data_IF_048472296609
#
_entry.id   IF_048472296609
#
_cell.length_a   1.000
_cell.length_b   1.000
_cell.length_c   1.000
_cell.angle_alpha   90.00
_cell.angle_beta   90.00
_cell.angle_gamma   90.00
#
_symmetry.space_group_name_H-M   'P 1'
#
loop_
_entity.id
_entity.type
_entity.pdbx_description
1 polymer ?
#
# COMPACT_ATOMS: atom_id res chain seq x y z
N UNK A 1 -7.92 -19.93 -18.39
CA UNK A 1 -9.50 -19.70 -18.62
C UNK A 1 -9.67 -18.22 -19.34
N UNK A 2 -9.43 -17.70 -20.36
CA UNK A 2 -9.56 -16.79 -20.94
C UNK A 2 -10.90 -16.29 -20.41
N UNK A 3 -11.05 -14.74 -19.73
CA UNK A 3 -12.29 -14.30 -19.53
C UNK A 3 -12.92 -13.26 -20.52
N UNK A 4 -13.73 -13.92 -21.31
CA UNK A 4 -14.42 -13.09 -22.27
C UNK A 4 -14.79 -11.90 -21.30
N UNK A 5 -14.14 -10.73 -22.34
CA UNK A 5 -14.06 -9.21 -22.05
C UNK A 5 -15.85 -8.98 -22.72
N UNK A 6 -16.75 -8.59 -21.48
CA UNK A 6 -17.74 -7.86 -21.99
C UNK A 6 -17.20 -7.00 -22.02
N UNK A 7 -18.27 -6.35 -23.34
CA UNK A 7 -18.04 -4.79 -23.89
C UNK A 7 -18.22 -4.26 -23.03
N UNK A 8 -17.61 -3.21 -22.34
CA UNK A 8 -17.79 -1.81 -21.29
C UNK A 8 -18.84 -0.87 -22.17
N UNK A 9 -19.60 -1.04 -20.92
CA UNK A 9 -20.74 0.58 -21.11
C UNK A 9 -19.85 1.54 -21.60
N UNK A 10 -20.64 2.58 -21.71
CA UNK A 10 -20.50 3.80 -22.86
C UNK A 10 -20.18 4.82 -20.97
N UNK A 11 -20.80 4.05 -19.90
CA UNK A 11 -20.81 4.74 -18.44
C UNK A 11 -18.75 4.48 -18.12
N UNK A 12 -18.87 3.32 -18.22
CA UNK A 12 -17.65 2.87 -17.55
C UNK A 12 -16.51 2.91 -18.65
N UNK A 13 -16.17 3.08 -20.17
CA UNK A 13 -15.52 3.84 -21.01
C UNK A 13 -15.15 5.49 -20.76
N UNK A 14 -16.25 6.49 -20.65
CA UNK A 14 -16.37 7.41 -19.38
C UNK A 14 -15.25 7.71 -18.01
N UNK A 15 -15.44 6.49 -17.60
CA UNK A 15 -14.88 6.65 -16.33
C UNK A 15 -13.32 6.10 -16.57
N UNK A 16 -13.19 5.02 -17.64
CA UNK A 16 -11.99 4.99 -17.61
C UNK A 16 -11.16 6.42 -18.22
N UNK A 17 -11.90 6.94 -19.48
CA UNK A 17 -11.13 7.48 -19.62
C UNK A 17 -10.67 9.36 -19.06
N UNK A 18 -11.67 9.38 -17.78
CA UNK A 18 -11.28 9.58 -16.55
C UNK A 18 -9.84 9.90 -15.79
N UNK A 19 -9.01 8.60 -15.90
CA UNK A 19 -7.76 8.74 -15.36
C UNK A 19 -6.88 8.81 -15.84
N UNK A 20 -5.89 9.74 -15.88
CA UNK A 20 -4.84 10.48 -16.03
C UNK A 20 -3.51 9.98 -15.73
N UNK A 21 -2.91 9.60 -16.94
CA UNK A 21 -1.43 9.18 -15.96
C UNK A 21 -0.47 10.38 -15.73
N UNK A 22 -0.73 11.35 -16.07
CA UNK A 22 0.05 12.49 -15.53
C UNK A 22 -0.16 12.68 -14.11
N UNK A 23 -1.98 12.79 -13.88
CA UNK A 23 -1.84 12.75 -12.33
C UNK A 23 -1.88 11.88 -11.34
N UNK A 24 -1.89 10.53 -12.12
CA UNK A 24 -1.06 9.69 -11.42
C UNK A 24 0.67 9.77 -10.82
N UNK A 25 0.97 10.16 -12.14
CA UNK A 25 2.50 10.18 -11.84
C UNK A 25 2.62 11.27 -10.25
N UNK A 26 2.02 12.31 -10.93
CA UNK A 26 2.03 13.89 -9.45
C UNK A 26 1.88 13.30 -8.48
N UNK A 27 0.83 12.84 -8.37
CA UNK A 27 -0.05 12.16 -6.87
C UNK A 27 0.99 10.63 -6.66
N UNK A 28 1.51 9.92 -6.84
CA UNK A 28 2.54 9.15 -6.31
C UNK A 28 3.45 9.44 -6.19
N UNK A 29 4.55 10.73 -6.99
CA UNK A 29 5.79 11.26 -6.56
C UNK A 29 5.45 12.07 -5.24
N UNK A 30 4.08 12.85 -5.20
CA UNK A 30 3.51 13.65 -3.59
C UNK A 30 3.82 12.43 -3.03
N UNK A 31 3.81 11.39 -3.02
CA UNK A 31 3.46 10.52 -1.52
C UNK A 31 4.35 9.61 -1.36
N UNK A 32 5.47 9.68 -2.44
CA UNK A 32 6.83 8.82 -1.99
C UNK A 32 7.55 9.90 -1.24
N UNK A 33 7.10 11.06 -2.09
CA UNK A 33 8.11 11.96 -1.40
C UNK A 33 7.31 12.76 0.37
N UNK A 34 5.99 12.87 0.82
CA UNK A 34 5.85 12.85 2.00
C UNK A 34 5.81 11.83 2.68
N UNK A 35 5.91 10.32 2.76
CA UNK A 35 6.33 9.10 3.36
C UNK A 35 7.70 9.01 3.69
N UNK A 36 8.71 10.24 4.21
CA UNK A 36 9.43 9.97 4.39
C UNK A 36 9.40 10.45 5.83
N UNK A 37 9.88 10.29 6.88
CA UNK A 37 10.69 8.34 7.35
C UNK A 37 9.56 7.20 7.52
N UNK A 38 8.74 7.22 6.83
CA UNK A 38 7.62 6.02 7.19
C UNK A 38 8.49 4.88 7.05
N UNK A 39 9.42 4.06 6.91
CA UNK A 39 10.02 3.20 6.43
C UNK A 39 10.46 2.06 7.68
N UNK A 40 9.64 1.00 7.32
CA UNK A 40 10.45 -0.16 8.52
C UNK A 40 10.80 -1.26 8.08
N UNK A 41 11.45 -1.91 9.17
CA UNK A 41 12.31 -3.04 8.48
C UNK A 41 12.07 -4.22 9.68
N UNK A 42 10.82 -4.97 8.70
CA UNK A 42 10.36 -6.68 9.88
C UNK A 42 11.69 -7.43 10.61
N UNK A 43 12.46 -7.33 9.86
CA UNK A 43 13.79 -7.95 10.30
C UNK A 43 14.86 -7.49 10.84
N UNK A 44 14.54 -6.31 11.38
CA UNK A 44 15.68 -5.69 12.21
C UNK A 44 14.85 -4.83 13.88
N UNK A 45 14.73 -5.91 14.46
CA UNK A 45 13.99 -5.24 15.43
C UNK A 45 14.27 -3.70 16.07
N UNK A 46 16.03 -3.09 16.03
CA UNK A 46 16.47 -1.89 16.13
C UNK A 46 16.05 -1.00 15.03
N UNK A 47 15.82 -1.32 14.36
CA UNK A 47 15.39 -0.32 13.32
C UNK A 47 13.74 0.22 13.75
N UNK A 48 13.25 1.59 14.52
CA UNK A 48 11.79 2.02 14.65
C UNK A 48 11.41 1.62 13.67
N UNK A 49 10.09 1.62 13.84
CA UNK A 49 9.19 1.74 13.18
C UNK A 49 8.64 2.97 12.68
N UNK A 50 8.42 2.95 11.23
CA UNK A 50 7.97 4.50 10.91
C UNK A 50 7.30 5.49 11.39
N UNK A 51 7.13 6.40 11.17
CA UNK A 51 6.25 7.66 11.22
C UNK A 51 5.09 7.75 10.02
N UNK A 52 3.83 7.49 10.11
CA UNK A 52 2.98 7.26 9.05
C UNK A 52 2.55 8.17 8.95
N UNK A 53 2.23 9.56 10.03
CA UNK A 53 1.32 10.07 10.34
C UNK A 53 1.58 11.18 9.20
N UNK A 54 2.44 11.80 8.66
CA UNK A 54 2.54 12.77 7.33
C UNK A 54 1.89 12.41 6.47
N UNK A 55 2.40 11.06 5.68
CA UNK A 55 1.14 10.33 4.45
C UNK A 55 0.04 10.05 4.92
N UNK A 56 -0.28 9.45 6.24
CA UNK A 56 -2.14 9.28 7.08
C UNK A 56 -2.45 10.74 6.37
N UNK A 57 -2.42 11.77 7.07
CA UNK A 57 -2.56 12.92 7.07
C UNK A 57 -2.50 13.63 5.51
N UNK A 58 -1.70 13.31 4.36
CA UNK A 58 -1.83 13.39 3.10
C UNK A 58 -2.94 12.71 2.63
N UNK A 59 -3.67 11.62 2.28
CA UNK A 59 -4.14 10.73 1.88
C UNK A 59 -5.70 10.86 2.66
N UNK A 60 -5.46 11.53 3.90
CA UNK A 60 -6.75 11.68 4.61
C UNK A 60 -7.52 12.52 3.43
N UNK A 61 -6.94 14.09 3.71
CA UNK A 61 -7.01 15.07 2.85
C UNK A 61 -7.72 15.00 1.55
N UNK A 62 -7.14 13.76 1.24
CA UNK A 62 -7.56 13.96 -0.96
C UNK A 62 -9.05 13.56 -0.46
N UNK A 63 -9.36 12.29 0.25
CA UNK A 63 -10.42 11.65 0.49
C UNK A 63 -10.90 12.53 0.90
N UNK A 64 -11.00 13.76 2.05
CA UNK A 64 -11.49 14.65 2.76
C UNK A 64 -12.05 16.07 0.88
N UNK A 65 -11.27 16.11 0.57
CA UNK A 65 -10.89 16.76 -1.27
C UNK A 65 -12.60 16.01 -1.91
N UNK A 66 -12.86 14.72 -1.69
CA UNK A 66 -13.53 13.86 -2.80
C UNK A 66 -15.01 13.71 -1.88
N UNK A 67 -15.13 14.21 -0.72
CA UNK A 67 -16.35 13.89 -0.08
C UNK A 67 -16.84 13.22 0.86
N UNK A 68 -15.31 12.33 1.08
CA UNK A 68 -15.46 11.21 2.31
C UNK A 68 -15.26 11.65 4.06
N UNK A 69 -16.16 11.59 4.48
CA UNK A 69 -16.19 11.31 5.97
C UNK A 69 -14.92 10.55 6.22
N UNK A 70 -14.02 11.33 6.98
CA UNK A 70 -12.22 10.41 7.22
C UNK A 70 -12.92 10.49 8.98
N UNK A 71 -12.24 9.33 9.19
CA UNK A 71 -11.93 8.65 10.45
C UNK A 71 -10.46 8.24 10.69
N UNK A 72 -9.67 9.04 12.07
CA UNK A 72 -8.18 8.07 12.31
C UNK A 72 -8.32 7.46 13.21
N UNK A 73 -7.38 6.42 13.17
CA UNK A 73 -7.59 5.53 14.42
C UNK A 73 -6.26 5.48 14.46
N UNK A 74 -5.99 5.43 15.79
CA UNK A 74 -4.34 5.28 16.15
C UNK A 74 -4.13 3.73 17.09
N UNK A 75 -3.67 2.89 17.08
CA UNK A 75 -3.11 1.99 17.99
C UNK A 75 -1.67 2.47 18.62
N UNK A 76 -0.71 3.44 18.10
CA UNK A 76 0.42 3.56 18.58
C UNK A 76 0.44 5.37 18.22
N UNK A 77 0.90 6.25 19.02
CA UNK A 77 1.07 7.62 18.39
C UNK A 77 1.70 7.77 17.04
N UNK A 78 1.20 8.64 16.73
CA UNK A 78 1.60 9.17 15.21
C UNK A 78 1.81 7.82 13.88
N UNK A 79 1.00 7.34 14.19
CA UNK A 79 0.75 6.01 13.27
C UNK A 79 -0.66 5.82 13.01
N UNK A 80 -1.63 6.55 12.38
CA UNK A 80 -3.03 6.83 12.07
C UNK A 80 -3.05 5.84 11.07
N UNK A 81 -4.04 5.15 11.10
CA UNK A 81 -4.81 4.21 10.16
C UNK A 81 -6.10 5.43 9.72
N UNK A 82 -6.50 5.59 8.48
CA UNK A 82 -7.45 6.40 7.96
C UNK A 82 -8.57 5.92 7.02
N UNK A 83 -9.45 6.01 7.53
CA UNK A 83 -10.81 5.19 7.05
C UNK A 83 -11.65 6.09 6.71
N UNK A 84 -11.34 6.44 5.06
CA UNK A 84 -12.51 7.45 4.71
C UNK A 84 -14.12 6.61 4.21
N UNK A 85 -15.52 7.06 4.75
CA UNK A 85 -16.51 6.20 3.83
C UNK A 85 -17.22 6.98 3.03
N UNK A 86 -17.84 7.34 1.63
CA UNK A 86 -18.45 7.49 1.07
C UNK A 86 -19.84 6.64 0.57
N UNK A 87 -21.10 7.74 1.45
CA UNK A 87 -22.30 7.14 1.66
C UNK A 87 -22.99 6.57 0.47
N UNK A 88 -23.11 5.45 -0.17
CA UNK A 88 -24.00 4.88 -1.24
C UNK A 88 -25.48 5.24 -1.03
N UNK A 89 -26.78 4.57 -1.61
CA UNK A 89 -28.18 5.17 -1.88
C UNK A 89 -28.44 3.81 -0.38
N UNK A 90 -27.75 2.96 0.05
CA UNK A 90 -27.88 2.48 0.95
C UNK A 90 -29.11 0.63 0.45
N UNK A 91 -28.92 0.59 -0.87
CA UNK A 91 -29.71 -0.47 -1.27
C UNK A 91 -28.42 -1.77 -1.81
N UNK A 92 -27.34 -1.50 -1.86
CA UNK A 92 -25.81 -2.57 -2.01
C UNK A 92 -25.07 -2.88 -0.76
N UNK A 93 -24.06 -3.58 -1.21
CA UNK A 93 -22.86 -3.91 -0.01
C UNK A 93 -22.09 -3.48 -0.34
N UNK A 94 -21.36 -2.67 0.87
CA UNK A 94 -20.23 -2.01 0.97
C UNK A 94 -19.06 -2.45 0.21
N UNK A 95 -18.12 -1.87 -0.24
CA UNK A 95 -16.78 -2.17 -1.27
C UNK A 95 -15.61 -1.40 -0.22
N UNK A 96 -14.44 -2.11 0.50
CA UNK A 96 -13.77 -1.37 0.80
C UNK A 96 -12.27 -1.49 -0.26
N UNK A 97 -11.89 -0.41 -0.76
CA UNK A 97 -10.32 -0.27 -0.72
C UNK A 97 -9.66 -0.40 0.00
N UNK A 98 -8.45 -1.14 0.28
CA UNK A 98 -7.44 -1.35 1.31
C UNK A 98 -6.39 -1.17 0.29
N UNK A 99 -5.49 -0.47 1.31
CA UNK A 99 -3.90 -0.48 1.13
C UNK A 99 -3.26 0.02 2.65
N UNK A 100 -1.76 -0.06 2.09
CA UNK A 100 -0.94 0.42 3.35
C UNK A 100 -0.14 1.70 3.46
N UNK A 101 0.23 2.11 4.45
CA UNK A 101 1.09 3.95 4.05
C UNK A 101 2.29 3.58 4.31
N UNK A 102 3.05 2.35 5.27
CA UNK A 102 4.13 1.94 5.46
C UNK A 102 4.94 2.01 4.14
N UNK A 103 6.55 1.65 4.81
CA UNK A 103 7.23 0.72 3.25
C UNK A 103 8.95 0.45 3.96
N UNK A 104 9.40 -0.73 3.06
CA UNK A 104 10.67 -0.88 3.96
C UNK A 104 11.61 -0.21 3.69
N UNK A 105 12.29 -0.44 4.41
CA UNK A 105 13.43 0.43 4.72
C UNK A 105 14.48 0.81 3.12
N UNK A 106 14.41 2.24 3.00
CA UNK A 106 15.32 2.46 1.76
C UNK A 106 17.09 1.88 2.00
N UNK A 107 17.01 1.65 2.66
CA UNK A 107 18.81 0.96 2.80
C UNK A 107 19.44 1.04 1.90
N UNK A 108 21.23 1.23 1.43
CA UNK A 108 21.94 1.40 0.68
C UNK A 108 21.80 2.30 -0.24
N UNK A 109 22.04 3.55 -0.16
CA UNK A 109 21.89 4.50 -1.04
C UNK A 109 22.14 4.41 -2.23
N UNK A 110 23.70 3.77 -2.96
CA UNK A 110 23.80 3.45 -4.16
C UNK A 110 23.22 2.75 -4.67
N UNK A 111 22.74 1.81 -4.42
CA UNK A 111 21.55 0.81 -5.14
C UNK A 111 20.28 1.80 -5.20
N UNK A 112 20.21 3.29 -5.43
CA UNK A 112 18.74 4.09 -5.96
C UNK A 112 19.74 4.43 -6.87
N UNK A 113 20.69 4.64 -7.65
CA UNK A 113 21.36 5.46 -9.00
C UNK A 113 20.37 6.06 -9.22
N UNK A 114 18.92 5.75 -9.89
CA UNK A 114 18.22 6.09 -10.63
C UNK A 114 17.16 7.30 -9.86
N UNK A 115 17.38 7.41 -8.87
CA UNK A 115 16.71 8.21 -7.84
C UNK A 115 18.13 9.18 -7.28
N UNK A 116 18.90 9.51 -7.98
CA UNK A 116 20.05 10.36 -7.59
C UNK A 116 20.83 9.76 -6.34
N UNK A 117 20.66 8.35 -5.67
CA UNK A 117 20.95 8.15 -4.75
C UNK A 117 19.78 8.26 -3.18
N UNK A 118 18.55 9.20 -3.83
CA UNK A 118 17.63 9.64 -2.90
C UNK A 118 16.43 8.33 -3.16
N UNK A 119 15.99 7.36 -2.52
CA UNK A 119 15.23 6.63 -2.72
C UNK A 119 13.42 7.08 -2.65
N UNK A 120 13.40 8.44 -2.20
CA UNK A 120 12.11 9.07 -1.47
C UNK A 120 12.05 10.47 -2.75
N UNK A 121 12.80 10.33 -3.77
CA UNK A 121 12.94 11.52 -4.85
C UNK A 121 11.99 11.16 -6.20
N UNK A 122 11.35 9.83 -6.37
CA UNK A 122 10.48 9.35 -6.85
C UNK A 122 10.82 10.05 -8.43
N UNK A 123 11.46 9.11 -9.30
CA UNK A 123 12.27 9.93 -10.40
C UNK A 123 11.41 8.68 -11.11
N UNK A 124 11.35 9.55 -12.92
CA UNK A 124 10.94 8.47 -14.08
C UNK A 124 12.15 8.52 -15.38
N UNK A 125 11.85 7.69 -15.24
CA UNK A 125 13.40 7.10 -16.91
C UNK A 125 12.38 5.98 -17.71
N UNK A 126 12.05 6.95 -18.92
CA UNK A 126 11.22 6.43 -19.49
C UNK A 126 9.55 6.13 -19.26
N UNK A 127 9.74 4.80 -19.58
CA UNK A 127 7.91 4.31 -18.97
C UNK A 127 8.15 3.76 -17.35
N UNK A 128 9.47 4.12 -16.52
CA UNK A 128 9.55 3.49 -15.42
C UNK A 128 9.90 4.33 -14.13
N UNK A 129 8.91 4.45 -13.40
CA UNK A 129 9.03 5.35 -12.05
C UNK A 129 9.90 4.44 -10.59
N UNK A 130 11.10 5.33 -10.70
CA UNK A 130 12.04 5.00 -9.79
C UNK A 130 11.83 5.77 -8.69
N UNK A 131 11.67 4.63 -6.87
CA UNK A 131 11.47 5.39 -6.06
C UNK A 131 11.17 4.16 -4.93
N UNK A 132 11.06 4.41 -3.72
CA UNK A 132 10.47 3.41 -2.37
C UNK A 132 8.98 3.80 -2.35
N UNK A 133 8.57 2.52 -2.55
CA UNK A 133 7.09 2.76 -2.63
C UNK A 133 6.20 3.16 -3.70
N UNK A 134 7.00 3.02 -4.75
CA UNK A 134 6.36 3.48 -6.09
C UNK A 134 5.25 2.21 -6.75
N UNK A 135 5.87 1.09 -6.74
CA UNK A 135 5.29 -0.45 -6.58
C UNK A 135 4.52 -0.66 -4.90
N UNK A 136 5.42 -0.96 -4.19
CA UNK A 136 4.93 -1.00 -3.03
C UNK A 136 4.42 -0.58 -1.69
N UNK A 137 3.23 0.43 -1.79
CA UNK A 137 2.17 0.12 -2.57
C UNK A 137 1.91 2.04 -2.95
N UNK A 138 2.42 2.86 -2.48
CA UNK A 138 2.03 4.55 -2.90
C UNK A 138 1.48 4.52 -4.44
N UNK A 139 1.88 3.63 -5.48
CA UNK A 139 1.40 3.76 -6.85
C UNK A 139 0.00 3.07 -7.16
N UNK A 140 -0.14 2.19 -6.24
CA UNK A 140 -1.23 1.07 -6.38
C UNK A 140 -2.55 2.03 -5.47
N UNK A 141 -2.08 3.25 -4.43
CA UNK A 141 -2.94 3.48 -3.85
C UNK A 141 -3.23 4.92 -4.68
N UNK A 142 -2.08 5.30 -5.22
CA UNK A 142 -2.80 6.03 -6.28
C UNK A 142 -3.75 6.10 -7.47
N UNK A 143 -3.62 4.87 -7.64
CA UNK A 143 -4.26 4.05 -8.42
C UNK A 143 -5.85 4.16 -7.99
N UNK A 144 -5.96 3.70 -6.95
CA UNK A 144 -7.22 3.67 -6.42
C UNK A 144 -7.82 4.42 -5.99
N UNK A 145 -7.17 5.76 -5.40
CA UNK A 145 -7.94 6.92 -5.33
C UNK A 145 -8.25 7.89 -6.68
N UNK A 146 -7.64 7.68 -8.04
CA UNK A 146 -7.96 8.08 -8.80
C UNK A 146 -9.02 7.57 -9.58
N UNK A 147 -9.45 6.16 -9.87
CA UNK A 147 -10.26 5.33 -10.00
C UNK A 147 -11.49 6.01 -8.55
N UNK A 148 -11.44 6.21 -7.77
CA UNK A 148 -12.86 6.57 -7.05
C UNK A 148 -12.93 8.06 -7.31
N UNK A 149 -11.60 9.05 -7.85
CA UNK A 149 -12.41 10.38 -8.28
C UNK A 149 -12.76 10.05 -9.53
N UNK A 150 -12.01 9.39 -10.44
CA UNK A 150 -13.27 9.01 -11.69
C UNK A 150 -14.67 9.00 -11.47
N UNK A 151 -15.04 7.77 -10.53
CA UNK A 151 -15.93 7.74 -10.56
C UNK A 151 -17.01 8.60 -9.48
N UNK A 152 -16.88 9.33 -8.59
CA UNK A 152 -17.18 10.98 -8.55
C UNK A 152 -17.45 11.83 -9.51
N UNK A 153 -16.54 12.19 -10.52
CA UNK A 153 -16.43 12.94 -11.47
C UNK A 153 -17.78 12.66 -12.61
N UNK A 154 -17.80 11.57 -12.82
CA UNK A 154 -18.58 11.04 -13.73
C UNK A 154 -20.30 11.13 -13.05
N UNK A 155 -20.07 11.41 -11.75
CA UNK A 155 -21.50 11.16 -10.87
C UNK A 155 -22.08 10.42 -10.74
N UNK A 156 -21.29 8.75 -10.59
CA UNK A 156 -21.75 7.86 -9.89
C UNK A 156 -22.57 7.71 -8.69
N UNK A 157 -23.58 6.86 -8.91
CA UNK A 157 -24.23 7.01 -7.63
C UNK A 157 -24.01 5.52 -6.96
N UNK A 158 -23.23 5.44 -6.17
CA UNK A 158 -23.13 4.32 -5.85
C UNK A 158 -24.14 3.24 -4.89
N UNK A 159 -24.25 2.18 -4.72
CA UNK A 159 -25.69 1.29 -4.13
C UNK A 159 -25.26 1.10 -2.65
N UNK A 160 -23.60 0.48 -2.40
CA UNK A 160 -23.53 0.63 -0.79
C UNK A 160 -22.20 1.56 -0.92
N UNK A 161 -21.91 1.75 0.50
CA UNK A 161 -20.67 2.32 1.20
C UNK A 161 -19.76 2.11 0.11
N UNK A 162 -18.99 3.08 -0.17
CA UNK A 162 -17.56 2.91 -0.48
C UNK A 162 -16.58 3.16 0.68
N UNK A 163 -15.65 2.65 1.10
CA UNK A 163 -14.90 2.54 2.04
C UNK A 163 -13.16 2.55 1.76
N UNK A 164 -12.45 3.31 2.11
CA UNK A 164 -11.27 3.58 1.92
C UNK A 164 -10.29 3.30 3.46
N UNK A 165 -9.86 2.04 3.38
CA UNK A 165 -8.98 1.70 4.42
C UNK A 165 -7.95 1.25 4.25
N UNK A 166 -6.77 2.83 4.35
CA UNK A 166 -5.33 2.83 4.66
C UNK A 166 -4.57 2.34 5.79
N UNK A 167 -4.05 1.84 5.74
CA UNK A 167 -3.60 0.73 7.16
C UNK A 167 -2.12 1.42 7.58
N UNK A 168 -1.56 1.22 8.89
CA UNK A 168 -0.15 0.94 9.35
C UNK A 168 0.51 -0.12 9.47
N UNK A 169 2.10 -0.50 9.12
CA UNK A 169 2.65 -1.65 9.77
C UNK A 169 1.83 -2.56 9.04
N UNK A 170 1.82 -2.53 7.77
CA UNK A 170 1.49 -4.22 6.76
C UNK A 170 2.78 -4.66 6.92
N UNK A 171 4.10 -4.30 6.06
CA UNK A 171 5.75 -4.71 6.44
C UNK A 171 5.64 -5.34 7.78
N UNK A 172 5.01 -5.59 8.91
CA UNK A 172 5.36 -5.99 10.04
C UNK A 172 3.92 -6.90 10.47
N UNK A 173 3.22 -7.16 9.14
CA UNK A 173 2.17 -8.03 9.93
C UNK A 173 1.01 -7.58 9.82
N UNK A 174 1.09 -6.39 10.22
CA UNK A 174 0.10 -5.32 10.38
C UNK A 174 -0.41 -5.41 11.85
N UNK A 175 -0.04 -5.49 13.17
CA UNK A 175 -0.82 -5.57 14.42
C UNK A 175 -1.18 -4.34 15.03
N UNK A 176 -0.98 -3.13 13.96
CA UNK A 176 -0.86 -1.91 14.76
C UNK A 176 -1.81 -0.95 13.27
N UNK A 177 -2.18 -2.06 12.33
CA UNK A 177 -2.89 -2.03 10.80
C UNK A 177 -4.25 -2.56 10.86
N UNK A 178 -3.93 -3.49 9.58
CA UNK A 178 -5.41 -4.22 9.49
C UNK A 178 -5.74 -5.07 10.56
N UNK A 179 -4.43 -5.88 11.24
CA UNK A 179 -5.15 -6.57 12.51
C UNK A 179 -5.57 -5.70 13.40
N UNK A 180 -5.91 -4.77 13.96
CA UNK A 180 -6.05 -3.44 14.62
C UNK A 180 -7.61 -3.08 13.92
N UNK A 181 -7.75 -2.54 13.15
CA UNK A 181 -8.80 -1.96 12.25
C UNK A 181 -9.98 -3.34 12.29
N UNK A 182 -9.62 -4.53 12.20
CA UNK A 182 -10.65 -5.39 12.18
C UNK A 182 -10.77 -6.43 13.13
N UNK A 183 -10.16 -6.19 14.35
CA UNK A 183 -10.52 -7.51 15.72
C UNK A 183 -10.50 -6.12 16.70
N UNK A 184 -10.10 -4.97 16.96
CA UNK A 184 -9.93 -3.69 17.65
C UNK A 184 -11.61 -3.00 17.30
N UNK A 185 -11.09 -2.60 16.01
CA UNK A 185 -12.32 -1.21 15.71
C UNK A 185 -13.62 -1.91 14.93
N UNK A 186 -13.29 -3.06 15.08
CA UNK A 186 -14.73 -4.12 14.38
C UNK A 186 -14.84 -3.56 12.93
N UNK A 187 -14.05 -2.98 11.97
CA UNK A 187 -14.35 -3.04 10.70
C UNK A 187 -14.26 -4.00 9.33
N UNK A 188 -15.87 -4.01 9.01
CA UNK A 188 -16.04 -5.22 8.62
C UNK A 188 -17.21 -4.67 7.23
N UNK A 189 -16.31 -5.00 6.02
CA UNK A 189 -17.03 -4.46 4.33
C UNK A 189 -17.71 -5.72 3.71
N UNK A 190 -18.53 -5.60 3.41
CA UNK A 190 -19.34 -6.84 2.64
C UNK A 190 -18.29 -7.51 1.87
N UNK A 191 -17.38 -6.34 0.73
CA UNK A 191 -16.22 -7.15 0.17
C UNK A 191 -15.37 -5.71 0.44
N UNK A 192 -13.97 -6.57 -0.07
CA UNK A 192 -12.50 -5.74 -0.04
C UNK A 192 -11.58 -5.87 -1.00
N UNK A 193 -11.36 -4.90 -1.66
CA UNK A 193 -10.02 -5.09 -2.92
C UNK A 193 -8.93 -4.87 -2.05
N UNK A 194 -7.49 -5.45 -1.78
CA UNK A 194 -6.16 -4.89 -1.73
C UNK A 194 -5.82 -4.68 -2.97
N UNK A 195 -4.94 -3.16 -3.09
CA UNK A 195 -4.50 -2.95 -3.97
C UNK A 195 -3.10 -3.41 -4.04
N UNK A 196 -2.29 -4.10 -3.57
CA UNK A 196 -0.72 -4.86 -3.59
C UNK A 196 -0.37 -5.26 -5.03
N UNK A 197 0.60 -4.64 -4.81
CA UNK A 197 1.48 -5.19 -6.46
C UNK A 197 1.50 -6.71 -6.72
N UNK A 198 0.29 -6.71 -7.74
CA UNK A 198 0.71 -8.39 -8.76
C UNK A 198 0.85 -7.95 -10.22
N UNK A 199 1.71 -6.65 -10.70
CA UNK A 199 2.30 -6.90 -11.37
C UNK A 199 3.60 -7.84 -12.25
N UNK A 200 3.29 -8.28 -13.29
CA UNK A 200 5.00 -8.92 -13.73
C UNK A 200 4.80 -8.32 -15.07
N UNK A 201 6.36 -8.70 -15.06
CA UNK A 201 6.91 -8.31 -17.04
C UNK A 201 8.17 -7.40 -16.98
N UNK A 202 8.52 -7.18 -17.83
CA UNK A 202 9.99 -6.80 -17.75
C UNK A 202 10.11 -5.74 -18.80
N UNK A 203 8.42 -5.40 -19.75
CA UNK A 203 8.77 -4.05 -20.24
C UNK A 203 7.25 -3.47 -20.32
N UNK A 204 6.74 -2.78 -20.72
CA UNK A 204 5.82 -1.73 -21.39
C UNK A 204 4.46 -2.86 -21.86
N UNK A 205 5.74 -3.65 -23.38
CA UNK A 205 4.72 -4.43 -24.05
C UNK A 205 4.95 -5.80 -23.55
N UNK A 206 5.17 -6.41 -22.20
CA UNK A 206 4.95 -7.54 -21.68
C UNK A 206 5.20 -7.06 -20.19
N UNK A 207 4.06 -7.57 -19.89
CA UNK A 207 3.40 -7.09 -18.70
C UNK A 207 2.07 -7.32 -18.19
N UNK A 208 1.77 -8.00 -17.20
CA UNK A 208 0.42 -8.80 -16.88
C UNK A 208 0.37 -8.10 -15.62
N UNK A 209 -0.88 -8.68 -14.94
CA UNK A 209 -1.20 -8.63 -13.13
C UNK A 209 -2.25 -9.54 -13.26
N UNK A 210 -2.08 -10.16 -11.57
CA UNK A 210 -2.89 -11.09 -10.79
C UNK A 210 -3.83 -10.70 -10.08
N UNK A 211 -5.04 -11.65 -10.20
CA UNK A 211 -6.02 -11.10 -9.24
C UNK A 211 -6.04 -12.22 -8.31
N UNK A 212 -5.55 -12.20 -6.83
CA UNK A 212 -5.36 -13.04 -6.05
C UNK A 212 -6.83 -12.90 -4.72
N UNK A 213 -7.47 -14.18 -5.89
CA UNK A 213 -8.46 -14.19 -4.37
C UNK A 213 -8.27 -15.15 -3.39
N UNK A 214 -7.21 -15.55 -2.90
CA UNK A 214 -6.90 -16.18 -1.44
C UNK A 214 -5.33 -15.93 -1.24
N UNK A 215 -4.86 -15.82 -0.52
CA UNK A 215 -3.61 -15.84 0.12
C UNK A 215 -3.16 -17.12 1.14
N UNK A 216 -1.89 -17.87 0.81
CA UNK A 216 -1.23 -18.67 1.98
C UNK A 216 -1.08 -17.96 2.91
N UNK A 217 -1.09 -18.87 4.52
CA UNK A 217 -0.53 -18.40 5.56
C UNK A 217 1.17 -18.41 5.46
N UNK A 218 1.36 -17.05 6.31
CA UNK A 218 2.59 -16.86 6.54
C UNK A 218 3.20 -17.63 7.77
N UNK A 219 4.53 -18.04 8.18
CA UNK A 219 5.37 -18.31 9.52
C UNK A 219 6.57 -17.99 9.40
N UNK A 220 6.81 -16.82 10.42
CA UNK A 220 8.07 -16.45 10.04
C UNK A 220 8.71 -17.01 11.19
N UNK A 221 10.10 -18.36 10.99
CA UNK A 221 10.61 -19.07 11.94
C UNK A 221 12.44 -18.11 12.27
N UNK A 222 12.33 -17.69 13.24
CA UNK A 222 13.74 -17.43 13.69
C UNK A 222 14.38 -18.46 14.46
N UNK A 223 15.33 -19.47 14.10
CA UNK A 223 16.38 -19.75 15.06
C UNK A 223 17.73 -19.55 15.21
N UNK A 224 17.73 -19.16 16.43
CA UNK A 224 19.00 -18.37 17.19
C UNK A 224 19.83 -19.74 17.98
N UNK A 225 20.75 -20.06 17.62
CA UNK A 225 21.98 -20.95 17.58
C UNK A 225 23.30 -20.62 18.72
N UNK A 226 23.20 -20.51 19.75
CA UNK A 226 24.46 -19.89 20.80
C UNK A 226 25.18 -20.92 20.97
N UNK A 227 26.36 -20.26 21.36
CA UNK A 227 27.58 -21.36 21.31
C UNK A 227 29.23 -20.73 22.03
N UNK A 228 29.51 -21.39 22.71
CA UNK A 228 30.88 -20.06 23.09
C UNK A 228 32.21 -20.56 21.72
N UNK A 229 32.67 -19.30 21.72
CA UNK A 229 33.64 -19.62 20.39
C UNK A 229 34.92 -20.27 21.46
N UNK A 230 35.23 -21.12 20.15
CA UNK A 230 36.76 -21.71 20.55
C UNK A 230 37.49 -21.84 19.32
N UNK A 231 39.16 -21.70 19.43
CA UNK A 231 39.78 -22.03 18.28
C UNK A 231 39.44 -23.84 17.68
N UNK A 232 40.10 -23.04 15.90
CA UNK A 232 39.63 -24.23 15.63
C UNK A 232 40.41 -25.88 15.62
N UNK A 233 41.70 -25.33 16.38
CA UNK A 233 42.48 -26.44 16.97
C UNK A 233 42.52 -27.05 18.33
N UNK A 234 41.57 -26.09 19.16
CA UNK A 234 40.55 -26.46 20.42
C UNK A 234 39.26 -26.46 20.16
N UNK A 235 38.63 -28.01 19.71
CA UNK A 235 37.32 -27.09 19.44
C UNK A 235 36.59 -27.58 20.88
N UNK A 236 37.22 -28.66 21.13
CA UNK A 236 37.06 -28.98 23.08
C UNK A 236 36.65 -28.04 23.79
N UNK A 237 37.39 -26.40 23.76
CA UNK A 237 36.97 -25.38 24.59
C UNK A 237 35.84 -24.65 24.15
N UNK A 238 35.01 -24.99 23.19
CA UNK A 238 34.29 -24.29 22.32
C UNK A 238 32.38 -25.59 23.09
N UNK A 239 31.45 -24.57 22.91
CA UNK A 239 30.24 -25.47 22.97
C UNK A 239 29.26 -24.29 21.79
N UNK A 240 28.70 -25.87 20.95
CA UNK A 240 27.85 -25.75 19.79
C UNK A 240 26.62 -26.28 19.89
#
# INVERSE_FOLDING_TARGET
MELEKNPLTALEDRIIARVDEAEWLELTTEMVRTGQPNSVNPLDPDIPAGEEEAIALFVAGKLEAMGFEVEKYESQPRRPNIVGRLKGTGNGPSLMLNDHLDTYPAVEPERWDKCDQNPFKATRHGDWLYGRGTSDTRGNLACSLLAVKALIDEGVQLKGDLICCYTVDEEKNGPHGSMYMTQTIGLKPDYSITTEPTAWGGSSEDWGMNISTANAGNCLVEVIVTGVKSHIWRPDTGLN
#
